data_IF_656333555305
#
_entry.id   IF_656333555305
#
_cell.length_a   1.000
_cell.length_b   1.000
_cell.length_c   1.000
_cell.angle_alpha   90.00
_cell.angle_beta   90.00
_cell.angle_gamma   90.00
#
_symmetry.space_group_name_H-M   'P 1'
#
loop_
_entity.id
_entity.type
_entity.pdbx_description
1 polymer ?
#
# COMPACT_ATOMS: atom_id res chain seq x y z
N UNK A 1 8.87 82.95 -15.37
CA UNK A 1 9.62 82.40 -14.60
C UNK A 1 9.14 81.04 -14.30
N UNK A 2 9.68 80.24 -14.67
CA UNK A 2 10.92 79.22 -14.11
C UNK A 2 10.15 78.55 -12.73
N UNK A 3 9.88 77.38 -12.80
CA UNK A 3 10.21 76.28 -11.84
C UNK A 3 9.41 74.95 -12.29
N UNK A 4 9.72 73.57 -12.78
CA UNK A 4 10.62 72.67 -12.06
C UNK A 4 10.12 71.90 -11.28
N UNK A 5 9.81 70.61 -11.25
CA UNK A 5 10.07 69.09 -10.81
C UNK A 5 9.20 68.60 -10.03
N UNK A 6 8.49 66.90 -9.55
CA UNK A 6 9.07 66.67 -9.93
C UNK A 6 8.37 65.41 -10.18
N UNK A 7 8.56 63.92 -11.03
CA UNK A 7 8.31 62.81 -11.27
C UNK A 7 8.17 62.23 -9.76
N UNK A 8 7.14 60.87 -9.89
CA UNK A 8 7.12 59.37 -8.86
C UNK A 8 6.12 58.53 -9.86
N UNK A 9 6.49 57.73 -11.37
CA UNK A 9 6.15 56.49 -11.21
C UNK A 9 6.13 55.63 -10.26
N UNK A 10 4.95 55.58 -9.59
CA UNK A 10 4.95 53.86 -8.88
C UNK A 10 4.68 52.68 -9.61
N UNK A 11 5.75 51.95 -9.81
CA UNK A 11 5.78 51.02 -10.44
C UNK A 11 5.54 50.49 -9.18
N UNK A 12 4.19 49.11 -8.73
CA UNK A 12 3.69 48.61 -7.94
C UNK A 12 4.56 46.86 -8.37
N UNK A 13 6.17 46.52 -7.92
CA UNK A 13 6.18 45.06 -7.73
C UNK A 13 4.83 44.13 -7.23
N UNK A 14 4.17 43.37 -7.68
CA UNK A 14 3.45 42.16 -7.81
C UNK A 14 4.37 41.49 -7.52
N UNK A 15 4.72 41.06 -6.05
CA UNK A 15 5.22 40.00 -5.77
C UNK A 15 4.21 39.00 -5.41
N UNK A 16 4.11 38.04 -7.13
CA UNK A 16 3.28 37.04 -6.60
C UNK A 16 3.74 36.09 -6.11
N UNK A 17 3.55 35.83 -5.21
CA UNK A 17 3.96 34.75 -4.33
C UNK A 17 3.15 33.56 -4.68
N UNK A 18 3.67 32.44 -5.49
CA UNK A 18 3.03 31.24 -6.12
C UNK A 18 3.13 30.17 -5.05
N UNK A 19 1.85 30.26 -4.36
CA UNK A 19 1.57 29.28 -3.29
C UNK A 19 1.62 28.15 -3.64
N UNK A 20 2.19 27.33 -3.19
CA UNK A 20 2.37 25.65 -3.28
C UNK A 20 1.23 25.19 -3.76
N UNK A 21 0.28 25.03 -4.84
CA UNK A 21 -0.71 24.25 -4.78
C UNK A 21 -0.53 22.85 -4.32
N UNK A 22 -1.39 22.63 -3.39
CA UNK A 22 -1.79 21.46 -2.76
C UNK A 22 -2.24 20.63 -4.14
N UNK A 23 -1.64 19.62 -4.86
CA UNK A 23 -2.07 18.60 -5.41
C UNK A 23 -3.26 18.29 -4.69
N UNK A 24 -4.13 17.79 -5.46
CA UNK A 24 -5.33 16.83 -4.53
C UNK A 24 -4.47 15.22 -5.43
N UNK A 25 -4.02 14.93 -4.19
CA UNK A 25 -3.53 13.48 -3.83
C UNK A 25 -3.70 13.17 -2.72
N UNK A 26 -4.13 11.74 -2.16
CA UNK A 26 -4.40 11.43 -1.27
C UNK A 26 -3.49 10.04 -1.27
N UNK A 27 -3.34 9.62 0.12
CA UNK A 27 -2.45 8.05 0.60
C UNK A 27 -4.43 7.26 -0.05
N UNK A 28 -3.72 6.45 -0.40
CA UNK A 28 -3.89 5.25 -0.78
C UNK A 28 -3.57 3.91 -0.30
N UNK A 29 -4.23 2.70 -0.55
CA UNK A 29 -3.87 1.01 -0.37
C UNK A 29 -3.92 1.04 -1.65
N UNK A 30 -2.81 0.01 -2.52
CA UNK A 30 -2.66 0.21 -3.75
C UNK A 30 -3.19 -2.00 -3.97
N UNK A 31 -4.13 -2.29 -4.77
CA UNK A 31 -4.13 -3.75 -4.55
C UNK A 31 -3.71 -4.12 -6.25
N UNK A 32 -2.94 -5.10 -6.83
CA UNK A 32 -2.40 -4.96 -8.26
C UNK A 32 -2.62 -6.97 -8.36
N UNK A 33 -3.87 -6.91 -9.20
CA UNK A 33 -4.12 -8.18 -9.51
C UNK A 33 -3.80 -8.27 -11.42
N UNK A 34 -2.85 -9.68 -11.46
CA UNK A 34 -2.46 -10.02 -12.88
C UNK A 34 -3.93 -9.95 -13.83
N UNK A 35 -3.37 -9.81 -15.21
CA UNK A 35 -4.67 -10.06 -15.95
C UNK A 35 -5.30 -11.37 -15.98
N UNK A 36 -6.51 -11.50 -15.84
CA UNK A 36 -7.36 -12.60 -15.96
C UNK A 36 -7.19 -13.39 -14.77
N UNK A 37 -6.35 -12.62 -13.44
CA UNK A 37 -6.55 -13.55 -11.76
C UNK A 37 -7.38 -12.74 -11.25
N UNK A 38 -8.35 -13.35 -10.43
CA UNK A 38 -8.63 -12.98 -9.23
C UNK A 38 -8.16 -13.42 -8.02
N UNK A 39 -7.00 -13.52 -7.83
CA UNK A 39 -6.02 -13.88 -7.01
C UNK A 39 -4.91 -12.32 -7.09
N UNK A 40 -4.98 -11.29 -5.74
CA UNK A 40 -4.08 -10.13 -5.81
C UNK A 40 -2.67 -10.53 -5.53
N UNK A 41 -2.13 -10.17 -6.66
CA UNK A 41 -0.40 -10.35 -6.65
C UNK A 41 0.09 -9.65 -5.61
N UNK A 42 -0.19 -8.54 -5.24
CA UNK A 42 0.61 -7.81 -4.64
C UNK A 42 -0.34 -6.33 -3.66
N UNK A 43 -0.12 -6.30 -2.72
CA UNK A 43 -0.46 -4.71 -2.53
C UNK A 43 0.60 -3.89 -1.42
N UNK A 44 0.45 -2.82 -1.86
CA UNK A 44 1.34 -1.78 -1.32
C UNK A 44 0.83 -0.19 -1.47
N UNK A 45 1.44 0.35 -0.17
CA UNK A 45 0.77 1.85 -0.39
C UNK A 45 1.37 2.57 -0.99
N UNK A 46 0.11 3.77 -1.93
CA UNK A 46 0.24 4.40 -2.58
C UNK A 46 -0.23 6.06 -2.42
N UNK A 47 0.09 6.52 -3.22
CA UNK A 47 -0.38 7.78 -3.53
C UNK A 47 -1.31 7.93 -4.77
N UNK A 48 -2.11 8.51 -4.79
CA UNK A 48 -3.30 8.79 -5.87
C UNK A 48 -3.54 10.20 -5.94
N UNK A 49 -3.15 10.89 -7.25
CA UNK A 49 -3.35 12.11 -7.41
C UNK A 49 -4.06 12.25 -8.82
N UNK A 50 -5.06 13.39 -8.75
CA UNK A 50 -5.58 13.67 -10.13
C UNK A 50 -5.71 15.08 -10.39
N UNK A 51 -5.31 15.39 -11.29
CA UNK A 51 -5.39 17.07 -11.62
C UNK A 51 -5.11 17.04 -13.04
N UNK A 52 -6.40 18.05 -13.50
CA UNK A 52 -6.88 18.26 -15.10
C UNK A 52 -7.30 17.32 -16.04
N UNK A 53 -7.92 16.17 -14.94
CA UNK A 53 -8.03 14.74 -16.15
C UNK A 53 -6.33 13.84 -16.01
N UNK A 54 -5.53 14.47 -15.74
CA UNK A 54 -4.46 13.33 -15.61
C UNK A 54 -4.30 12.57 -13.89
N UNK A 55 -4.10 11.49 -14.17
CA UNK A 55 -3.83 10.77 -12.78
C UNK A 55 -2.59 10.15 -12.72
N UNK A 56 -2.12 10.21 -11.30
CA UNK A 56 -0.65 10.10 -11.27
C UNK A 56 -0.88 8.59 -10.41
N UNK A 57 -0.52 7.60 -10.13
CA UNK A 57 -0.76 6.41 -9.22
C UNK A 57 1.09 6.13 -8.78
N UNK A 58 1.74 6.53 -7.59
CA UNK A 58 2.99 6.09 -7.11
C UNK A 58 2.92 5.17 -5.71
N UNK A 59 3.14 4.05 -5.82
CA UNK A 59 3.23 3.13 -5.51
C UNK A 59 4.73 3.08 -4.42
N UNK A 60 4.41 3.09 -3.48
CA UNK A 60 5.96 2.91 -2.69
C UNK A 60 6.64 2.04 -3.10
N UNK A 61 6.56 0.78 -3.74
CA UNK A 61 7.68 -0.19 -4.09
C UNK A 61 7.84 0.46 -5.47
N UNK A 62 8.33 1.85 -5.86
CA UNK A 62 8.99 2.85 -6.70
C UNK A 62 8.26 2.57 -8.32
N UNK A 63 6.97 2.17 -8.05
CA UNK A 63 6.15 2.01 -9.60
C UNK A 63 5.61 3.33 -9.46
N UNK A 64 5.32 3.89 -10.49
CA UNK A 64 4.58 5.12 -11.13
C UNK A 64 3.83 4.95 -12.15
N UNK A 65 2.78 5.05 -12.30
CA UNK A 65 1.58 5.29 -13.44
C UNK A 65 1.23 6.13 -13.37
N UNK A 66 1.93 7.36 -15.04
CA UNK A 66 0.92 8.46 -15.25
C UNK A 66 0.31 8.29 -16.60
N UNK A 67 -1.10 8.65 -16.22
CA UNK A 67 -2.50 8.16 -16.93
C UNK A 67 -2.76 9.44 -17.75
N UNK A 68 -2.53 9.77 -19.11
CA UNK A 68 -3.36 10.56 -19.67
C UNK A 68 -4.45 10.67 -20.09
N UNK A 69 -5.74 11.54 -20.06
CA UNK A 69 -6.54 11.41 -20.37
C UNK A 69 -7.42 11.73 -21.73
N UNK A 70 -8.52 10.10 -22.50
CA UNK A 70 -7.92 10.03 -23.86
C UNK A 70 -9.60 10.55 -23.97
N UNK A 71 -9.84 11.84 -25.11
CA UNK A 71 -10.96 12.53 -25.58
C UNK A 71 -12.05 12.75 -24.26
N UNK A 72 -12.91 12.87 -24.61
CA UNK A 72 -14.31 13.99 -24.08
C UNK A 72 -14.85 13.02 -22.79
N UNK A 73 -14.26 11.64 -22.88
CA UNK A 73 -15.25 10.57 -22.11
C UNK A 73 -14.78 10.08 -20.72
N UNK A 74 -15.13 10.40 -19.60
CA UNK A 74 -14.20 10.10 -18.46
C UNK A 74 -13.56 8.54 -18.18
N UNK A 75 -12.89 8.18 -18.17
CA UNK A 75 -12.11 6.73 -17.93
C UNK A 75 -11.26 6.00 -18.50
N UNK A 76 -11.17 7.08 -19.97
CA UNK A 76 -10.04 6.14 -21.07
C UNK A 76 -8.89 6.94 -20.82
N UNK A 77 -7.96 6.35 -20.48
CA UNK A 77 -6.28 6.73 -20.50
C UNK A 77 -5.93 6.08 -21.23
N UNK A 78 -4.87 7.05 -21.32
CA UNK A 78 -2.95 6.52 -22.04
C UNK A 78 -2.29 6.30 -21.29
N UNK A 79 -1.44 5.16 -20.76
CA UNK A 79 -0.41 5.16 -19.94
C UNK A 79 0.94 6.01 -20.25
N UNK A 80 2.22 6.33 -19.42
CA UNK A 80 3.35 6.53 -20.15
C UNK A 80 3.93 5.90 -21.13
N UNK A 81 3.46 4.39 -21.32
CA UNK A 81 3.79 3.90 -22.88
C UNK A 81 2.37 4.46 -23.96
N UNK A 82 1.89 4.82 -23.66
CA UNK A 82 0.89 4.94 -24.67
C UNK A 82 -0.47 3.74 -25.12
N UNK A 83 0.04 3.24 -23.93
CA UNK A 83 -0.95 2.06 -23.92
C UNK A 83 -2.43 2.03 -23.18
N UNK A 84 -3.52 1.66 -23.38
CA UNK A 84 -4.55 2.23 -23.41
C UNK A 84 -4.72 1.21 -21.84
N UNK A 85 -5.61 2.48 -21.02
CA UNK A 85 -6.14 2.49 -19.53
C UNK A 85 -7.37 2.81 -19.35
N UNK A 86 -8.37 1.84 -18.53
CA UNK A 86 -9.60 1.65 -18.12
C UNK A 86 -10.09 2.04 -16.68
N UNK A 87 -10.45 3.71 -16.60
CA UNK A 87 -10.80 3.47 -14.99
C UNK A 87 -12.09 2.97 -14.97
N UNK A 88 -12.76 1.50 -14.08
CA UNK A 88 -13.74 1.25 -13.96
C UNK A 88 -14.53 1.40 -12.67
N UNK A 89 -15.54 1.52 -12.66
CA UNK A 89 -16.58 1.54 -11.47
C UNK A 89 -16.83 -0.58 -10.53
N UNK A 90 -16.80 -0.29 -9.91
CA UNK A 90 -16.77 -1.52 -8.90
C UNK A 90 -16.09 -1.50 -7.27
N UNK A 91 -16.11 -0.69 -6.45
CA UNK A 91 -15.63 -0.27 -5.64
C UNK A 91 -16.17 0.90 -4.98
N UNK A 92 -17.71 1.35 -5.35
CA UNK A 92 -18.25 2.22 -4.84
C UNK A 92 -17.38 3.38 -4.24
N UNK A 93 -17.62 3.84 -3.15
CA UNK A 93 -16.71 4.59 -2.15
C UNK A 93 -15.83 4.32 -1.51
N UNK A 94 -15.55 3.10 -1.52
CA UNK A 94 -14.01 2.85 -1.12
C UNK A 94 -12.89 2.98 -1.84
N UNK A 95 -13.68 3.08 -2.90
CA UNK A 95 -12.01 3.21 -4.36
C UNK A 95 -12.61 3.73 -5.57
N UNK A 96 -11.29 3.21 -6.43
CA UNK A 96 -10.78 2.73 -8.32
C UNK A 96 -10.52 2.16 -8.92
N UNK A 97 -11.00 1.97 -10.09
CA UNK A 97 -10.47 0.26 -10.91
C UNK A 97 -9.38 1.09 -11.76
N UNK A 98 -8.30 0.36 -12.14
CA UNK A 98 -7.56 0.76 -13.42
C UNK A 98 -7.19 -0.49 -13.86
N UNK A 99 -7.67 -0.98 -14.95
CA UNK A 99 -7.36 -1.99 -15.85
C UNK A 99 -6.58 -1.69 -17.25
N UNK A 100 -5.06 -2.24 -16.67
CA UNK A 100 -3.81 -1.92 -17.37
C UNK A 100 -3.99 -2.96 -18.27
N UNK A 101 -3.01 -3.20 -19.53
CA UNK A 101 -3.05 -4.51 -20.32
C UNK A 101 -2.38 -5.80 -19.67
N UNK A 102 -1.58 -5.67 -18.91
CA UNK A 102 -1.02 -6.61 -18.14
C UNK A 102 -1.61 -6.95 -16.45
N UNK A 103 -2.90 -6.30 -15.85
CA UNK A 103 -2.75 -6.12 -14.74
C UNK A 103 -4.18 -5.08 -13.98
N UNK A 104 -4.13 -4.93 -13.43
CA UNK A 104 -5.39 -4.52 -12.47
C UNK A 104 -4.70 -3.58 -11.42
N UNK A 105 -4.89 -2.51 -11.11
CA UNK A 105 -4.70 -1.93 -9.78
C UNK A 105 -5.95 -0.86 -9.52
N UNK A 106 -5.95 -1.68 -7.49
CA UNK A 106 -7.41 -1.27 -7.50
C UNK A 106 -6.59 -0.47 -6.74
N UNK A 107 -7.16 0.87 -5.89
CA UNK A 107 -6.99 2.38 -5.81
C UNK A 107 -7.50 2.04 -4.38
N UNK A 108 -7.83 1.90 -3.03
CA UNK A 108 -8.69 1.91 -2.14
C UNK A 108 -8.36 3.14 -1.45
N UNK A 109 -9.57 4.06 -0.25
CA UNK A 109 -9.11 5.10 0.44
C UNK A 109 -8.78 4.41 1.52
N UNK A 110 -9.20 3.30 1.93
CA UNK A 110 -8.86 2.89 3.13
C UNK A 110 -7.22 2.48 3.48
N UNK A 111 -6.80 3.79 3.90
CA UNK A 111 -5.55 3.68 4.66
C UNK A 111 -5.54 2.65 5.41
N UNK A 112 -5.34 1.63 5.65
CA UNK A 112 -4.77 0.46 6.46
C UNK A 112 -3.00 1.22 7.52
N UNK A 113 -3.00 1.92 6.40
CA UNK A 113 -1.57 2.27 6.93
C UNK A 113 -1.09 3.79 7.36
N UNK A 114 -2.72 4.47 7.34
CA UNK A 114 -2.54 5.53 8.18
C UNK A 114 -3.45 5.49 9.30
N UNK A 115 -2.77 5.23 9.93
CA UNK A 115 -3.21 5.51 11.74
C UNK A 115 -1.70 5.67 12.63
N UNK A 116 -1.13 6.71 12.42
CA UNK A 116 0.41 7.21 12.47
C UNK A 116 0.43 6.22 14.07
N UNK A 117 1.76 5.84 13.45
CA UNK A 117 2.54 4.79 14.61
C UNK A 117 2.71 5.99 16.10
N UNK A 118 2.00 5.82 16.66
CA UNK A 118 2.47 6.24 18.56
C UNK A 118 3.30 5.87 18.36
N UNK A 119 4.70 6.37 18.68
CA UNK A 119 6.19 5.82 18.68
C UNK A 119 6.49 5.20 19.99
N UNK A 120 5.57 4.71 20.99
CA UNK A 120 5.53 3.90 22.09
C UNK A 120 5.20 2.20 21.90
N UNK A 121 4.70 2.19 20.88
CA UNK A 121 4.03 0.62 20.17
C UNK A 121 5.28 -0.03 18.97
N UNK A 122 5.95 -0.98 19.11
CA UNK A 122 7.63 -1.52 18.84
C UNK A 122 6.67 -2.28 17.66
N UNK A 123 5.20 -2.97 18.14
CA UNK A 123 4.18 -3.93 16.93
C UNK A 123 3.50 -2.89 16.33
N UNK A 124 3.57 -1.34 15.92
CA UNK A 124 2.59 -0.40 15.31
C UNK A 124 2.69 -1.07 14.17
N UNK A 125 1.50 -0.75 12.99
CA UNK A 125 0.11 -0.29 13.84
C UNK A 125 -0.62 -1.41 14.39
N UNK A 126 -0.13 -2.58 14.95
CA UNK A 126 -0.90 -3.78 15.39
C UNK A 126 -0.87 -3.27 17.03
N UNK A 127 -2.20 -2.45 17.21
CA UNK A 127 -2.11 -2.96 18.66
C UNK A 127 -3.22 -4.17 19.12
N UNK A 128 -3.27 -4.42 20.63
CA UNK A 128 -3.98 -5.53 20.72
C UNK A 128 -5.68 -5.31 19.91
N UNK A 129 -6.07 -4.32 19.46
CA UNK A 129 -7.56 -4.44 18.97
C UNK A 129 -7.31 -3.19 17.70
N UNK A 130 -8.64 -3.76 16.66
CA UNK A 130 -8.67 -3.25 14.90
C UNK A 130 -10.01 -3.02 15.21
N UNK A 131 -10.02 -2.75 13.72
CA UNK A 131 -11.84 -2.26 13.68
C UNK A 131 -12.59 -3.80 13.58
N UNK A 132 -12.18 -4.52 13.38
CA UNK A 132 -12.84 -5.79 13.38
C UNK A 132 -12.76 -6.81 14.53
N UNK A 133 -12.06 -6.70 15.78
CA UNK A 133 -11.93 -6.95 17.17
C UNK A 133 -10.36 -6.81 17.79
N UNK A 134 -10.01 -7.60 18.40
CA UNK A 134 -8.95 -7.92 18.93
C UNK A 134 -7.72 -9.10 18.67
N UNK A 135 -6.63 -9.02 18.24
CA UNK A 135 -5.52 -9.73 18.51
C UNK A 135 -5.41 -10.06 19.81
N UNK A 136 -4.97 -11.73 19.35
CA UNK A 136 -4.73 -12.78 20.69
C UNK A 136 -3.54 -12.46 21.08
N UNK A 137 -2.06 -11.96 20.37
CA UNK A 137 -1.24 -11.35 20.58
C UNK A 137 -0.81 -10.44 19.35
N UNK A 138 0.44 -9.60 19.47
CA UNK A 138 1.12 -9.11 18.66
C UNK A 138 2.58 -9.23 19.00
N UNK A 139 3.37 -9.57 17.83
CA UNK A 139 5.02 -9.59 17.87
C UNK A 139 5.74 -8.99 16.78
N UNK A 140 7.06 -8.69 16.42
CA UNK A 140 7.89 -8.54 15.52
C UNK A 140 8.55 -10.21 15.05
N UNK A 141 7.98 -10.49 13.83
CA UNK A 141 8.18 -11.43 12.81
C UNK A 141 9.34 -11.59 12.60
N UNK A 142 10.82 -12.43 12.38
CA UNK A 142 11.96 -11.64 11.85
C UNK A 142 11.49 -12.06 10.43
N UNK A 143 12.12 -10.83 9.59
CA UNK A 143 11.10 -11.17 8.09
C UNK A 143 12.65 -10.34 7.29
N UNK A 144 12.58 -10.59 6.11
CA UNK A 144 13.53 -9.73 4.95
C UNK A 144 12.97 -9.93 3.51
N UNK A 145 13.25 -8.90 3.17
CA UNK A 145 13.17 -8.70 1.32
C UNK A 145 14.14 -9.72 0.26
N UNK A 146 13.12 -10.03 -0.81
CA UNK A 146 14.16 -10.81 -1.61
C UNK A 146 15.54 -10.50 -1.65
N UNK A 147 16.18 -11.44 -1.72
CA UNK A 147 18.10 -11.42 -2.01
C UNK A 147 18.99 -10.96 -0.73
N UNK A 148 17.70 -10.16 0.19
CA UNK A 148 18.61 -9.88 1.67
C UNK A 148 19.10 -10.90 2.30
N UNK A 149 20.21 -10.70 3.06
CA UNK A 149 20.93 -12.16 4.05
C UNK A 149 21.02 -11.66 5.36
N UNK A 150 20.58 -10.53 6.40
CA UNK A 150 20.10 -10.08 7.32
C UNK A 150 18.41 -10.02 7.04
N UNK A 151 18.29 -10.53 8.99
CA UNK A 151 16.54 -9.96 8.87
C UNK A 151 16.62 -9.10 9.74
N UNK A 152 15.62 -8.31 9.50
CA UNK A 152 14.58 -7.13 10.11
C UNK A 152 13.35 -7.54 10.67
N UNK A 153 12.74 -6.41 11.41
CA UNK A 153 11.53 -6.72 12.12
C UNK A 153 10.40 -6.73 11.30
N UNK A 154 9.30 -7.49 11.56
CA UNK A 154 8.10 -7.12 10.54
C UNK A 154 6.95 -6.67 12.01
N UNK A 155 5.95 -6.00 12.32
CA UNK A 155 5.51 -5.43 12.92
C UNK A 155 4.04 -6.87 12.29
N UNK A 156 3.19 -7.67 13.56
CA UNK A 156 2.32 -8.68 13.63
C UNK A 156 1.34 -8.83 14.43
N UNK A 157 0.23 -8.78 14.04
CA UNK A 157 -0.76 -9.42 14.79
C UNK A 157 -1.02 -10.96 14.33
N UNK A 158 -1.50 -11.37 15.85
CA UNK A 158 -1.85 -13.05 15.88
C UNK A 158 -3.21 -12.96 16.23
N UNK A 159 -4.03 -14.06 15.42
CA UNK A 159 -5.51 -14.34 15.10
C UNK A 159 -5.43 -15.99 15.65
N UNK A 160 -5.58 -16.97 16.75
CA UNK A 160 -5.07 -17.98 17.38
C UNK A 160 -6.66 -18.41 16.78
N UNK A 161 -7.19 -19.81 16.64
CA UNK A 161 -7.93 -20.72 15.95
C UNK A 161 -7.98 -21.56 16.56
N UNK A 162 -9.72 -22.45 16.89
CA UNK A 162 -8.91 -23.94 17.39
C UNK A 162 -8.96 -24.99 16.23
N UNK A 163 -7.94 -25.93 17.40
CA UNK A 163 -6.91 -26.74 16.82
C UNK A 163 -5.61 -26.63 15.95
N UNK A 164 -4.96 -25.55 16.74
CA UNK A 164 -3.94 -25.18 16.52
C UNK A 164 -3.91 -24.28 15.16
N UNK A 165 -4.66 -23.92 14.57
CA UNK A 165 -4.73 -23.02 13.63
C UNK A 165 -4.67 -21.50 13.89
N UNK A 166 -4.11 -20.74 12.82
CA UNK A 166 -3.84 -19.23 13.20
C UNK A 166 -3.81 -18.28 11.76
N UNK A 167 -4.49 -16.75 11.73
CA UNK A 167 -4.08 -15.93 10.88
C UNK A 167 -3.53 -15.15 11.36
N UNK A 168 -2.09 -14.99 10.62
CA UNK A 168 -1.42 -13.68 11.14
C UNK A 168 -1.38 -12.94 10.32
N UNK A 169 -1.24 -11.81 10.61
CA UNK A 169 -1.22 -10.49 10.13
C UNK A 169 -0.29 -9.66 10.19
N UNK A 170 0.35 -9.49 8.97
CA UNK A 170 1.58 -9.05 8.92
C UNK A 170 1.89 -7.45 8.13
N UNK A 171 2.33 -6.96 8.97
CA UNK A 171 3.07 -5.38 7.62
C UNK A 171 4.78 -5.83 7.11
N UNK A 172 4.77 -6.09 6.01
CA UNK A 172 5.75 -6.40 5.04
C UNK A 172 6.76 -5.29 5.27
N UNK A 173 8.01 -5.12 4.93
CA UNK A 173 9.08 -4.65 4.79
C UNK A 173 8.37 -3.55 4.18
N UNK A 174 7.85 -3.55 3.42
CA UNK A 174 7.62 -2.38 2.38
C UNK A 174 5.68 -1.59 2.69
N UNK A 175 5.41 -2.01 4.13
CA UNK A 175 4.41 -1.30 4.79
C UNK A 175 3.29 -1.79 4.23
N UNK A 176 3.12 -3.26 3.81
CA UNK A 176 2.05 -3.23 3.06
C UNK A 176 1.50 -4.86 4.08
N UNK A 177 -0.14 -4.36 4.08
CA UNK A 177 -0.32 -5.38 5.20
C UNK A 177 -0.79 -7.03 4.00
N UNK A 178 -0.48 -7.72 4.71
CA UNK A 178 -1.31 -8.79 4.02
C UNK A 178 -1.30 -10.38 5.42
N UNK A 179 -2.51 -11.13 4.82
CA UNK A 179 -2.41 -12.40 6.26
C UNK A 179 -1.99 -13.39 5.72
N UNK A 180 -1.21 -13.94 6.47
CA UNK A 180 -1.11 -15.73 6.56
C UNK A 180 -1.37 -16.72 6.98
N UNK A 181 -2.31 -18.00 6.46
CA UNK A 181 -3.54 -18.20 7.50
C UNK A 181 -3.06 -19.86 7.51
N UNK A 182 -2.45 -20.46 8.78
CA UNK A 182 -2.00 -21.35 9.01
C UNK A 182 -3.48 -22.24 9.31
N UNK A 183 -3.45 -22.82 8.61
CA UNK A 183 -4.46 -24.44 8.75
C UNK A 183 -3.79 -25.95 8.82
N UNK A 184 -4.99 -26.69 8.99
CA UNK A 184 -4.24 -28.14 9.24
C UNK A 184 -3.49 -28.28 8.41
N UNK A 185 -4.15 -28.70 7.65
CA UNK A 185 -4.11 -28.64 5.95
C UNK A 185 -2.41 -28.19 4.63
N UNK A 186 -2.81 -26.86 4.86
CA UNK A 186 -2.16 -25.86 4.09
C UNK A 186 -2.21 -24.76 5.15
N UNK A 187 -0.40 -23.80 4.41
CA UNK A 187 -0.17 -22.72 4.62
C UNK A 187 -0.83 -21.58 3.18
N UNK A 188 -1.47 -20.31 3.45
CA UNK A 188 -1.81 -19.81 2.17
C UNK A 188 -1.97 -18.46 2.73
N UNK A 189 -1.48 -17.22 1.77
CA UNK A 189 -1.63 -15.93 1.99
C UNK A 189 -3.14 -15.28 1.71
N UNK A 190 -3.54 -14.16 1.78
CA UNK A 190 -4.69 -13.08 1.45
C UNK A 190 -4.12 -12.78 -0.20
N UNK A 191 -2.80 -12.81 -0.31
CA UNK A 191 -1.77 -11.81 -0.92
C UNK A 191 -0.74 -12.47 -1.81
N UNK A 192 -0.43 -13.14 -2.88
CA UNK A 192 0.12 -14.16 -3.49
C UNK A 192 -0.02 -14.96 -2.95
N UNK A 193 0.80 -15.83 -3.91
CA UNK A 193 1.33 -17.47 -2.94
C UNK A 193 2.62 -17.75 -2.02
N UNK A 194 2.62 -18.29 -1.04
CA UNK A 194 3.32 -18.83 -0.09
C UNK A 194 4.01 -20.51 -0.31
N UNK A 195 5.41 -20.41 -0.08
CA UNK A 195 5.42 -21.71 0.53
C UNK A 195 6.05 -22.15 1.92
N UNK A 196 5.25 -22.63 2.56
CA UNK A 196 5.90 -23.14 4.24
C UNK A 196 6.29 -24.10 4.57
N UNK A 197 7.89 -24.12 5.23
CA UNK A 197 8.42 -25.34 5.88
C UNK A 197 8.40 -25.15 7.15
N UNK A 198 8.08 -26.10 8.31
CA UNK A 198 8.05 -26.11 9.61
C UNK A 198 9.49 -27.03 10.02
N UNK A 199 10.58 -26.48 10.27
CA UNK A 199 11.40 -27.00 11.21
C UNK A 199 12.11 -26.50 12.93
N UNK A 200 11.85 -27.54 13.14
CA UNK A 200 11.31 -27.83 15.02
C UNK A 200 9.98 -26.92 14.98
N UNK A 201 10.58 -25.36 15.92
CA UNK A 201 9.38 -24.83 16.20
C UNK A 201 9.65 -23.74 15.46
N UNK A 202 9.52 -23.16 13.94
CA UNK A 202 9.72 -22.73 13.44
C UNK A 202 9.61 -22.49 12.07
N UNK A 203 8.56 -21.93 12.10
CA UNK A 203 8.11 -21.60 10.25
C UNK A 203 8.75 -20.94 9.39
N UNK A 204 9.31 -21.15 8.45
CA UNK A 204 9.73 -20.06 7.40
C UNK A 204 8.82 -20.16 6.30
N UNK A 205 8.03 -19.22 6.02
CA UNK A 205 7.31 -18.78 5.36
C UNK A 205 8.32 -17.96 4.00
N UNK A 206 7.85 -18.43 2.55
CA UNK A 206 8.54 -17.99 1.83
C UNK A 206 7.33 -17.41 0.56
N UNK A 207 7.27 -16.16 0.83
CA UNK A 207 6.55 -15.49 -0.42
C UNK A 207 7.17 -15.51 -1.99
N UNK A 208 5.91 -15.58 -3.25
CA UNK A 208 5.95 -15.40 -4.19
C UNK A 208 7.26 -14.45 -4.56
N UNK A 209 7.30 -13.42 -4.07
CA UNK A 209 7.88 -11.98 -4.80
C UNK A 209 9.43 -12.42 -3.99
N UNK A 210 9.35 -13.42 -2.99
CA UNK A 210 10.81 -13.38 -2.28
C UNK A 210 11.40 -13.00 -1.03
N UNK A 211 10.22 -12.67 -0.56
CA UNK A 211 10.11 -12.15 0.77
C UNK A 211 10.52 -13.65 1.52
N UNK A 212 11.08 -13.22 3.19
CA UNK A 212 11.01 -14.59 3.90
C UNK A 212 10.12 -13.89 5.33
N UNK A 213 9.47 -14.93 6.12
CA UNK A 213 9.14 -14.43 7.72
C UNK A 213 9.31 -15.57 8.30
N UNK A 214 10.28 -15.42 9.66
CA UNK A 214 9.99 -16.35 10.48
C UNK A 214 8.79 -16.46 10.97
N UNK A 215 7.81 -17.89 11.64
CA UNK A 215 7.03 -17.77 12.26
C UNK A 215 6.83 -18.77 13.69
N UNK A 216 7.21 -18.39 14.77
CA UNK A 216 7.61 -19.43 15.75
C UNK A 216 6.28 -19.74 15.77
N UNK A 217 6.07 -22.01 16.56
CA UNK A 217 4.80 -22.68 16.39
C UNK A 217 4.24 -21.84 17.45
N UNK A 218 4.46 -21.81 18.63
CA UNK A 218 3.74 -20.87 19.44
C UNK A 218 2.84 -19.23 19.38
N UNK A 219 3.11 -18.74 17.93
CA UNK A 219 2.39 -17.56 17.42
C UNK A 219 1.21 -18.46 17.21
N UNK A 220 1.08 -19.84 16.76
CA UNK A 220 -0.14 -20.58 16.18
C UNK A 220 -0.44 -21.18 17.01
N UNK A 221 0.18 -22.39 18.01
CA UNK A 221 -0.47 -22.61 19.04
C UNK A 221 -0.75 -21.96 20.60
N UNK A 222 -0.36 -21.04 20.61
CA UNK A 222 0.04 -20.26 22.04
C UNK A 222 1.17 -20.77 23.08
N UNK A 223 1.44 -20.23 23.97
CA UNK A 223 1.98 -20.77 25.06
C UNK A 223 1.66 -21.08 26.36
#
# INVERSE_FOLDING_TARGET
>A
MKQKASAVLMAALSMGWALPSAADSTQARCEIYPKGSDKMQTMVPCTFGQRQGYITITREDGVTYELSPVGDRPGNFRDQDGRAVYRQSGLGEAGLIFRFPTQSVFVYWDNAASAGAAADNATAPFATKYEGGEYDATTLLRCKTAGDTEFGNCPAGILRMDGGQASIVIQSPHRAEFTVNFKTDAVNATVGDVTAKLNGDLWTVTRDNGEVYEVPLSAIEGG
#
